data_IF_750437540997
#
_entry.id   IF_750437540997
#
_cell.length_a   1.000
_cell.length_b   1.000
_cell.length_c   1.000
_cell.angle_alpha   90.00
_cell.angle_beta   90.00
_cell.angle_gamma   90.00
#
_symmetry.space_group_name_H-M   'P 1'
#
loop_
_entity.id
_entity.type
_entity.pdbx_description
1 polymer ?
#
# COMPACT_ATOMS: atom_id res chain seq x y z
N UNK A 1 48.17 -23.86 15.62
CA UNK A 1 47.42 -23.50 14.30
C UNK A 1 46.44 -22.60 14.59
N UNK A 2 46.58 -21.43 13.83
CA UNK A 2 45.30 -20.27 14.33
C UNK A 2 43.93 -20.47 13.92
N UNK A 3 43.16 -20.88 14.50
CA UNK A 3 41.84 -21.03 13.16
C UNK A 3 41.06 -19.68 12.50
N UNK A 4 41.17 -19.31 11.36
CA UNK A 4 40.70 -18.47 10.43
C UNK A 4 39.30 -18.34 10.33
N UNK A 5 38.49 -17.51 10.58
CA UNK A 5 36.96 -17.25 10.34
C UNK A 5 37.14 -17.45 8.81
N UNK A 6 38.17 -17.21 8.05
CA UNK A 6 38.40 -17.30 6.38
C UNK A 6 38.29 -19.00 6.09
N UNK A 7 38.25 -20.01 6.99
CA UNK A 7 38.61 -21.42 6.86
C UNK A 7 37.43 -21.76 6.94
N UNK A 8 35.72 -21.20 7.67
CA UNK A 8 34.69 -21.69 7.67
C UNK A 8 33.99 -22.05 6.50
N UNK A 9 33.52 -22.71 5.80
CA UNK A 9 31.69 -23.02 5.11
C UNK A 9 31.44 -22.02 4.33
N UNK A 10 31.18 -21.93 2.94
CA UNK A 10 30.17 -20.27 3.13
C UNK A 10 28.65 -21.05 3.46
N UNK A 11 27.99 -21.92 3.80
CA UNK A 11 27.19 -21.87 4.59
C UNK A 11 26.86 -21.71 5.99
N UNK A 12 28.12 -21.79 6.52
CA UNK A 12 28.13 -21.18 7.94
C UNK A 12 28.18 -19.82 7.96
N UNK A 13 29.40 -19.21 7.29
CA UNK A 13 29.42 -17.55 7.13
C UNK A 13 28.02 -17.06 6.57
N UNK A 14 27.23 -17.82 5.91
CA UNK A 14 26.06 -17.13 5.21
C UNK A 14 24.74 -17.22 6.42
N UNK A 15 25.07 -18.67 7.22
CA UNK A 15 23.69 -18.73 9.01
C UNK A 15 24.41 -17.93 9.51
N UNK A 16 25.90 -17.35 9.98
CA UNK A 16 26.35 -16.38 10.49
C UNK A 16 25.95 -14.55 10.60
N UNK A 17 25.96 -14.30 8.66
CA UNK A 17 25.42 -13.23 8.38
C UNK A 17 23.83 -13.17 8.28
N UNK A 18 23.29 -14.17 8.13
CA UNK A 18 21.61 -14.00 8.64
C UNK A 18 21.21 -13.47 10.25
N UNK A 19 22.38 -13.50 11.11
CA UNK A 19 22.08 -12.93 12.49
C UNK A 19 22.06 -11.60 12.48
N UNK A 20 22.84 -10.81 10.88
CA UNK A 20 22.94 -9.57 10.64
C UNK A 20 21.90 -8.69 10.30
N UNK A 21 21.05 -9.94 9.33
CA UNK A 21 19.94 -9.42 8.91
C UNK A 21 18.67 -9.25 9.38
N UNK A 22 17.64 -8.24 9.36
CA UNK A 22 16.80 -7.42 9.90
C UNK A 22 15.22 -7.16 9.01
N UNK A 23 14.49 -7.11 9.68
CA UNK A 23 13.06 -6.81 9.12
C UNK A 23 12.99 -5.50 8.18
N UNK A 24 12.56 -5.71 7.04
CA UNK A 24 12.39 -4.78 6.22
C UNK A 24 11.82 -3.26 6.80
N UNK A 25 12.05 -1.89 6.85
CA UNK A 25 11.41 -0.66 7.31
C UNK A 25 9.86 -0.57 7.00
N UNK A 26 9.85 -1.39 5.80
CA UNK A 26 8.46 -1.70 5.17
C UNK A 26 7.19 -2.53 6.18
N UNK A 27 7.86 -3.45 7.13
CA UNK A 27 7.01 -4.33 7.64
C UNK A 27 6.37 -3.39 8.89
N UNK A 28 7.03 -2.82 9.61
CA UNK A 28 6.39 -2.23 10.53
C UNK A 28 6.08 -0.85 10.07
N UNK A 29 6.29 0.05 9.00
CA UNK A 29 5.51 1.85 9.00
C UNK A 29 4.52 1.55 7.67
N UNK A 30 4.05 0.60 7.39
CA UNK A 30 3.09 0.92 6.25
C UNK A 30 1.56 1.76 6.76
N UNK A 31 1.77 1.22 8.41
CA UNK A 31 0.46 2.36 8.63
C UNK A 31 0.76 2.96 9.63
N UNK A 32 1.62 3.70 9.12
CA UNK A 32 1.98 5.04 10.03
C UNK A 32 2.06 5.73 8.53
N UNK A 33 1.81 7.79 9.35
CA UNK A 33 2.22 8.62 8.46
C UNK A 33 2.76 7.97 7.11
N UNK A 34 2.49 8.95 5.96
CA UNK A 34 3.52 8.70 4.62
C UNK A 34 4.62 9.61 5.04
N UNK A 35 5.74 9.13 4.65
CA UNK A 35 6.86 10.14 4.91
C UNK A 35 7.85 10.02 3.85
N UNK A 36 8.72 10.97 3.49
CA UNK A 36 9.78 11.18 2.89
C UNK A 36 11.14 10.34 3.47
N UNK A 37 10.72 9.91 4.39
CA UNK A 37 12.28 9.22 5.21
C UNK A 37 11.15 8.03 6.20
N UNK A 38 9.85 7.50 5.41
CA UNK A 38 9.38 6.46 6.26
C UNK A 38 10.18 5.38 5.94
N UNK A 39 10.80 4.53 5.14
CA UNK A 39 11.72 4.14 4.53
C UNK A 39 13.77 4.17 4.25
N UNK A 40 13.16 5.15 5.47
CA UNK A 40 15.35 5.40 5.56
C UNK A 40 15.39 4.69 6.92
N UNK A 41 16.34 3.81 6.99
CA UNK A 41 17.02 3.48 8.68
C UNK A 41 17.89 4.77 8.87
N UNK A 42 17.00 5.91 9.83
CA UNK A 42 18.26 6.49 10.08
C UNK A 42 18.64 6.44 11.57
N UNK A 43 18.79 5.44 12.10
CA UNK A 43 19.54 4.54 13.22
C UNK A 43 20.15 3.24 12.24
N UNK A 44 21.47 4.35 12.14
CA UNK A 44 22.59 3.54 11.62
C UNK A 44 22.56 1.92 11.68
N UNK A 45 21.95 1.04 11.09
CA UNK A 45 23.05 -0.61 11.16
C UNK A 45 22.65 -1.18 9.99
N UNK A 46 25.06 -0.85 9.84
CA UNK A 46 25.18 -1.24 8.39
C UNK A 46 25.92 -2.43 8.71
N UNK A 47 25.53 -3.19 9.17
CA UNK A 47 26.32 -4.43 9.82
C UNK A 47 26.50 -5.47 8.86
N UNK A 48 25.80 -5.60 7.78
CA UNK A 48 25.96 -6.51 6.23
C UNK A 48 26.33 -5.56 5.27
N UNK A 49 26.22 -4.03 5.03
CA UNK A 49 26.85 -3.29 4.54
C UNK A 49 28.76 -3.19 5.03
N UNK A 50 29.08 -3.04 5.97
CA UNK A 50 30.28 -3.09 6.49
C UNK A 50 30.74 -4.48 6.33
N UNK A 51 30.38 -5.61 6.75
CA UNK A 51 30.58 -7.43 6.44
C UNK A 51 30.86 -7.30 5.17
N UNK A 52 29.94 -6.32 4.03
CA UNK A 52 30.46 -6.76 2.40
C UNK A 52 31.91 -6.46 1.65
N UNK A 53 32.13 -5.34 3.25
CA UNK A 53 33.26 -4.57 2.60
C UNK A 53 34.94 -5.34 3.23
N UNK A 54 34.91 -6.27 3.82
CA UNK A 54 35.83 -7.19 4.23
C UNK A 54 36.58 -7.71 3.47
N UNK A 55 35.89 -8.89 2.37
CA UNK A 55 36.66 -9.44 1.17
C UNK A 55 35.52 -9.69 -0.02
N UNK A 56 35.48 -10.08 -0.91
CA UNK A 56 34.85 -10.82 -2.16
C UNK A 56 33.85 -11.83 -1.87
N UNK A 57 34.38 -13.02 -1.22
CA UNK A 57 33.99 -13.69 -0.33
C UNK A 57 33.22 -13.50 0.48
N UNK A 58 33.00 -12.65 1.81
CA UNK A 58 32.11 -12.06 2.53
C UNK A 58 30.70 -11.41 1.60
N UNK A 59 31.55 -10.29 0.61
CA UNK A 59 30.71 -9.73 0.09
C UNK A 59 29.38 -11.04 -0.86
N UNK A 60 30.12 -11.63 -0.97
CA UNK A 60 29.32 -13.12 -2.16
C UNK A 60 28.30 -13.54 -1.26
N UNK A 61 28.83 -14.02 0.03
CA UNK A 61 27.92 -14.45 1.03
C UNK A 61 26.48 -13.24 1.44
N UNK A 62 26.91 -12.33 1.55
CA UNK A 62 26.17 -10.80 1.74
C UNK A 62 25.20 -10.47 1.02
N UNK A 63 25.69 -10.04 -0.17
CA UNK A 63 24.49 -9.64 -1.73
C UNK A 63 23.47 -10.31 -1.43
N UNK A 64 23.06 -11.56 -1.19
CA UNK A 64 21.65 -12.10 -1.19
C UNK A 64 20.50 -11.38 0.20
N UNK A 65 21.58 -11.12 1.02
CA UNK A 65 20.99 -11.02 2.58
C UNK A 65 20.64 -9.12 2.00
N UNK A 66 21.46 -8.35 1.67
CA UNK A 66 21.20 -6.88 1.17
C UNK A 66 20.23 -6.51 0.66
N UNK A 67 20.19 -7.51 -0.55
CA UNK A 67 19.12 -6.85 -1.68
C UNK A 67 17.64 -8.11 -2.08
N UNK A 68 17.38 -8.83 -0.35
CA UNK A 68 16.41 -9.16 -0.06
C UNK A 68 15.17 -8.39 0.07
N UNK A 69 15.77 -7.08 0.23
CA UNK A 69 14.35 -5.88 0.39
C UNK A 69 14.95 -4.55 -0.33
N UNK A 70 14.77 -4.71 -1.62
CA UNK A 70 15.31 -3.32 -2.56
C UNK A 70 14.33 -2.17 -2.71
N UNK A 71 14.72 -1.08 -2.22
CA UNK A 71 14.36 0.61 -2.19
C UNK A 71 14.98 0.77 -3.44
N UNK A 72 13.85 1.13 -4.31
CA UNK A 72 14.43 2.23 -5.63
C UNK A 72 13.50 3.40 -5.38
N UNK A 73 14.37 4.65 -5.09
CA UNK A 73 14.08 5.68 -5.69
C UNK A 73 14.30 6.61 -6.70
N UNK A 74 13.23 7.39 -7.72
CA UNK A 74 13.90 8.19 -8.19
C UNK A 74 12.91 9.00 -8.85
N UNK A 75 12.94 10.30 -9.89
CA UNK A 75 11.88 11.02 -10.27
C UNK A 75 11.07 10.56 -10.98
N UNK A 76 9.78 10.89 -11.29
CA UNK A 76 8.82 10.57 -12.35
C UNK A 76 9.60 10.80 -13.69
N UNK A 77 10.06 11.96 -13.90
CA UNK A 77 10.36 12.41 -15.48
C UNK A 77 11.78 11.25 -15.88
N UNK A 78 12.10 10.97 -14.35
CA UNK A 78 13.08 9.55 -15.50
C UNK A 78 12.23 8.43 -16.32
N UNK A 79 11.37 8.25 -15.71
CA UNK A 79 10.75 7.24 -16.63
C UNK A 79 10.38 7.21 -18.22
N UNK A 80 10.05 8.16 -18.64
CA UNK A 80 10.06 8.08 -19.87
C UNK A 80 11.85 8.18 -20.85
N UNK A 81 12.88 8.56 -20.08
CA UNK A 81 13.78 8.57 -20.48
C UNK A 81 14.41 6.92 -20.21
N UNK A 82 14.06 6.37 -19.11
CA UNK A 82 14.54 4.62 -19.67
C UNK A 82 13.97 4.12 -20.19
N UNK A 83 12.23 4.42 -21.00
CA UNK A 83 11.72 3.68 -22.31
C UNK A 83 12.17 4.03 -22.82
N UNK A 84 12.30 5.19 -23.54
CA UNK A 84 13.05 5.26 -24.94
C UNK A 84 14.39 5.12 -25.19
N UNK A 85 14.94 3.99 -23.94
CA UNK A 85 16.49 3.25 -24.38
C UNK A 85 16.27 2.25 -25.33
N UNK A 86 15.19 1.87 -25.26
CA UNK A 86 14.82 0.53 -26.12
C UNK A 86 15.30 -0.69 -25.24
N UNK A 87 15.74 -0.20 -23.94
CA UNK A 87 16.12 -1.75 -23.02
C UNK A 87 16.20 -0.93 -22.00
N UNK A 88 14.68 -1.17 -21.38
CA UNK A 88 14.35 -0.32 -20.07
C UNK A 88 15.25 -1.55 -18.80
N UNK A 89 15.18 -2.25 -18.87
CA UNK A 89 15.62 -3.27 -17.81
C UNK A 89 17.05 -3.07 -17.58
N UNK A 90 18.31 -2.51 -18.82
CA UNK A 90 19.55 -1.90 -18.52
C UNK A 90 19.22 -0.50 -17.86
N UNK A 91 18.52 0.35 -18.05
CA UNK A 91 18.31 1.53 -17.74
C UNK A 91 18.47 2.14 -16.47
N UNK A 92 17.55 0.68 -15.83
CA UNK A 92 16.96 0.90 -14.48
C UNK A 92 18.37 0.01 -13.81
N UNK A 93 19.24 1.13 -13.04
CA UNK A 93 20.42 0.47 -12.45
C UNK A 93 20.53 -0.67 -11.18
N UNK A 94 19.32 -0.89 -10.74
CA UNK A 94 18.71 -1.95 -9.62
C UNK A 94 18.38 -3.22 -10.53
N UNK A 95 18.18 -3.52 -11.08
CA UNK A 95 18.10 -4.41 -12.13
C UNK A 95 19.22 -4.81 -12.83
N UNK A 96 20.03 -3.96 -13.45
CA UNK A 96 21.09 -4.44 -14.15
C UNK A 96 22.46 -4.75 -12.91
N UNK A 97 22.57 -4.27 -12.03
CA UNK A 97 23.11 -4.73 -10.60
C UNK A 97 22.39 -6.23 -10.47
N UNK A 98 21.61 -6.20 -9.98
CA UNK A 98 20.58 -7.91 -9.87
C UNK A 98 21.40 -8.89 -10.59
N UNK A 99 21.15 -8.57 -12.04
CA UNK A 99 21.74 -9.39 -13.25
C UNK A 99 22.64 -10.03 -13.21
N UNK A 100 23.50 -8.69 -12.86
CA UNK A 100 24.56 -8.75 -13.39
C UNK A 100 25.85 -9.50 -11.80
N UNK A 101 25.14 -9.69 -10.61
CA UNK A 101 25.32 -10.39 -9.34
C UNK A 101 24.88 -11.68 -9.15
N UNK A 102 23.78 -12.31 -10.14
CA UNK A 102 22.80 -13.15 -9.90
C UNK A 102 21.66 -13.00 -8.56
N UNK A 103 21.51 -11.96 -8.75
CA UNK A 103 20.55 -11.52 -7.22
C UNK A 103 19.21 -11.38 -6.93
N UNK A 104 18.29 -11.68 -8.61
CA UNK A 104 17.38 -11.70 -8.96
C UNK A 104 16.25 -12.33 -7.80
N UNK A 105 16.87 -13.46 -8.03
CA UNK A 105 15.92 -15.03 -6.92
C UNK A 105 15.75 -14.30 -5.46
N UNK A 106 16.74 -13.41 -4.89
CA UNK A 106 16.54 -13.25 -3.43
C UNK A 106 15.93 -11.57 -3.33
N UNK A 107 15.40 -11.18 -4.37
CA UNK A 107 14.12 -10.12 -4.16
C UNK A 107 13.27 -10.20 -3.48
N UNK A 108 12.74 -9.82 -2.34
CA UNK A 108 11.18 -9.83 -1.56
C UNK A 108 10.76 -9.76 -2.25
N UNK A 109 10.98 -8.23 -1.63
CA UNK A 109 10.49 -7.02 -1.42
C UNK A 109 10.64 -5.62 -2.43
N UNK A 110 10.22 -4.94 -3.66
CA UNK A 110 10.59 -4.62 -4.15
C UNK A 110 9.30 -2.63 -3.48
N UNK A 111 10.62 -2.11 -3.08
CA UNK A 111 9.47 -0.14 -2.44
C UNK A 111 10.23 0.51 -3.26
N UNK A 112 9.29 0.98 -4.43
CA UNK A 112 9.63 2.28 -4.91
C UNK A 112 8.90 3.73 -4.16
N UNK A 113 9.85 4.76 -4.18
CA UNK A 113 9.79 5.51 -3.89
C UNK A 113 9.81 7.07 -5.13
N UNK A 114 8.74 7.47 -5.36
CA UNK A 114 8.83 8.21 -6.98
C UNK A 114 8.43 9.94 -6.34
N UNK A 115 9.84 9.83 -6.81
CA UNK A 115 9.50 11.85 -6.35
C UNK A 115 9.06 12.59 -7.64
N UNK A 116 8.01 13.43 -7.43
CA UNK A 116 7.79 14.77 -7.90
C UNK A 116 8.46 16.07 -7.79
N UNK A 117 9.90 16.20 -8.12
CA UNK A 117 10.62 17.22 -7.69
C UNK A 117 9.96 18.59 -7.94
N UNK A 118 9.59 18.85 -9.43
CA UNK A 118 8.61 19.44 -10.19
C UNK A 118 7.20 19.92 -9.76
N UNK A 119 6.40 19.15 -9.17
CA UNK A 119 5.32 19.17 -8.73
C UNK A 119 5.12 19.87 -7.52
N UNK A 120 6.58 20.32 -6.71
CA UNK A 120 6.24 20.85 -5.75
C UNK A 120 6.18 22.83 -6.03
N UNK A 121 6.53 22.82 -6.81
CA UNK A 121 7.22 24.27 -7.75
C UNK A 121 5.25 24.85 -7.45
N UNK A 122 4.30 24.75 -7.36
CA UNK A 122 2.80 24.95 -7.66
C UNK A 122 2.98 25.80 -5.74
N UNK A 123 3.78 25.71 -5.07
CA UNK A 123 3.39 26.40 -3.86
C UNK A 123 3.62 28.24 -3.86
N UNK A 124 2.70 28.76 -4.62
CA UNK A 124 2.77 30.27 -4.06
C UNK A 124 2.99 31.02 -5.86
N UNK A 125 2.92 30.51 -6.98
CA UNK A 125 3.53 31.26 -8.00
C UNK A 125 1.70 31.03 -8.82
N UNK A 126 1.00 32.10 -8.23
CA UNK A 126 0.04 32.44 -9.42
C UNK A 126 -1.33 31.57 -9.92
N UNK A 127 -1.86 31.13 -9.67
CA UNK A 127 -2.95 29.93 -10.88
C UNK A 127 -3.66 31.25 -11.71
N UNK A 128 -3.24 32.18 -11.82
CA UNK A 128 -3.43 33.23 -12.88
C UNK A 128 -3.07 32.82 -14.38
N UNK A 129 -1.75 32.28 -14.22
CA UNK A 129 -0.55 32.24 -15.59
C UNK A 129 -1.14 30.76 -16.50
N UNK A 130 -1.77 29.64 -15.88
CA UNK A 130 -2.02 28.56 -16.39
C UNK A 130 -3.69 28.24 -16.74
N UNK A 131 -4.21 29.50 -16.47
CA UNK A 131 -5.85 29.53 -16.67
C UNK A 131 -5.82 29.71 -18.03
N UNK A 132 -5.26 29.34 -19.54
CA UNK A 132 -5.24 29.49 -20.57
C UNK A 132 -5.48 28.24 -21.37
N UNK A 133 -6.04 27.17 -20.45
CA UNK A 133 -6.26 26.00 -21.07
C UNK A 133 -7.15 24.96 -19.67
N UNK A 134 -8.34 25.75 -20.04
CA UNK A 134 -9.17 25.52 -17.97
C UNK A 134 -9.70 24.29 -17.65
N UNK A 135 -9.08 23.36 -18.07
CA UNK A 135 -8.71 21.95 -17.69
C UNK A 135 -8.23 20.98 -17.29
N UNK A 136 -6.71 21.48 -17.77
CA UNK A 136 -5.64 20.39 -17.63
C UNK A 136 -5.04 20.69 -16.09
N UNK A 137 -5.95 21.15 -15.07
CA UNK A 137 -5.54 21.72 -13.63
C UNK A 137 -6.18 20.98 -12.90
N UNK A 138 -7.43 20.50 -13.16
CA UNK A 138 -8.08 19.93 -12.23
C UNK A 138 -8.29 18.02 -12.17
N UNK A 139 -7.24 17.78 -12.86
CA UNK A 139 -7.06 16.33 -13.03
C UNK A 139 -5.77 15.84 -13.80
N UNK A 140 -5.31 14.62 -13.02
CA UNK A 140 -4.35 14.47 -13.78
C UNK A 140 -4.47 13.16 -14.89
N UNK A 141 -3.89 13.46 -15.84
CA UNK A 141 -3.86 12.75 -17.23
C UNK A 141 -3.53 11.04 -17.15
N UNK A 142 -4.13 10.25 -17.30
CA UNK A 142 -3.54 8.62 -17.71
C UNK A 142 -2.37 8.38 -18.38
N UNK A 143 -1.26 7.64 -18.31
CA UNK A 143 -0.29 7.29 -18.62
C UNK A 143 -0.11 6.01 -18.56
N UNK A 144 0.69 5.42 -19.42
CA UNK A 144 0.68 4.33 -20.25
C UNK A 144 2.30 3.44 -19.13
N UNK A 145 1.90 3.27 -17.93
CA UNK A 145 3.21 2.33 -17.30
C UNK A 145 3.23 0.99 -17.45
N UNK A 146 2.18 0.46 -18.28
CA UNK A 146 2.47 -1.34 -18.56
C UNK A 146 3.80 -2.06 -18.77
N UNK A 147 4.79 -0.99 -19.38
CA UNK A 147 6.41 -1.68 -20.01
C UNK A 147 6.91 -2.00 -19.14
N UNK A 148 6.59 -0.78 -17.54
CA UNK A 148 7.47 -0.71 -16.46
C UNK A 148 7.71 -1.94 -15.74
N UNK A 149 5.97 -2.23 -15.11
CA UNK A 149 5.78 -3.31 -14.48
C UNK A 149 5.96 -4.64 -15.45
N UNK A 150 6.24 -4.70 -16.92
CA UNK A 150 6.43 -5.86 -17.74
C UNK A 150 7.68 -5.92 -17.05
N UNK A 151 8.43 -4.93 -17.40
CA UNK A 151 10.28 -4.64 -17.41
C UNK A 151 10.89 -5.59 -15.88
N UNK A 152 9.70 -4.76 -15.19
CA UNK A 152 9.86 -5.36 -13.53
C UNK A 152 10.10 -6.81 -12.89
N UNK A 153 8.83 -6.88 -13.79
CA UNK A 153 8.47 -8.54 -13.18
C UNK A 153 8.69 -9.97 -14.20
N UNK A 154 9.62 -8.83 -15.30
CA UNK A 154 10.36 -10.34 -16.11
C UNK A 154 11.80 -10.31 -15.24
N UNK A 155 12.64 -9.24 -14.78
CA UNK A 155 13.56 -9.54 -14.20
C UNK A 155 13.65 -9.88 -12.33
N UNK A 156 12.62 -9.62 -11.97
CA UNK A 156 12.63 -10.01 -10.37
C UNK A 156 10.97 -10.41 -9.96
N UNK A 157 10.90 -11.49 -8.96
CA UNK A 157 9.50 -12.02 -8.58
C UNK A 157 9.44 -12.06 -6.69
N UNK A 158 8.97 -10.43 -7.18
CA UNK A 158 8.96 -10.10 -5.31
C UNK A 158 7.56 -10.76 -4.91
N UNK A 159 7.64 -10.64 -3.19
CA UNK A 159 6.24 -11.34 -3.04
C UNK A 159 5.98 -10.24 -2.43
N UNK A 160 6.21 -9.10 -2.33
CA UNK A 160 5.62 -7.39 -2.01
C UNK A 160 6.52 -6.54 -2.89
N UNK A 161 5.24 -5.42 -3.55
CA UNK A 161 5.57 -4.65 -4.18
C UNK A 161 5.05 -3.56 -3.43
N UNK A 162 5.58 -2.35 -3.13
CA UNK A 162 4.98 -1.15 -2.56
C UNK A 162 5.79 0.00 -3.34
N UNK A 163 4.40 0.95 -2.84
CA UNK A 163 4.90 2.50 -3.90
C UNK A 163 4.40 3.50 -2.91
N UNK A 164 5.54 3.97 -2.63
CA UNK A 164 5.51 5.63 -2.16
C UNK A 164 5.43 6.95 -2.78
N UNK A 165 4.31 7.46 -3.40
CA UNK A 165 4.50 8.36 -4.45
C UNK A 165 3.01 9.68 -3.65
N UNK A 166 3.53 10.26 -4.59
CA UNK A 166 2.24 11.77 -4.54
C UNK A 166 0.91 10.86 -5.07
N UNK A 167 -0.36 11.53 -4.70
CA UNK A 167 -2.05 10.69 -5.34
C UNK A 167 -1.97 10.63 -6.51
N UNK A 168 -1.33 12.36 -7.02
CA UNK A 168 -1.07 12.26 -8.50
C UNK A 168 -0.36 11.10 -9.67
N UNK A 169 0.85 11.02 -8.64
CA UNK A 169 1.79 9.81 -9.42
C UNK A 169 1.49 8.35 -9.47
N UNK A 170 0.67 8.22 -8.41
CA UNK A 170 0.30 7.17 -7.97
C UNK A 170 -1.23 6.73 -9.29
N UNK A 171 -1.88 7.91 -9.56
CA UNK A 171 -2.92 7.84 -10.15
C UNK A 171 -2.29 7.56 -11.70
N UNK A 172 -1.52 8.24 -12.20
CA UNK A 172 -0.49 8.49 -12.90
C UNK A 172 0.08 6.49 -13.94
N UNK A 173 0.59 6.43 -12.67
CA UNK A 173 1.38 4.76 -12.42
C UNK A 173 0.37 4.04 -12.22
N UNK A 174 -0.95 4.26 -11.90
CA UNK A 174 -2.45 3.05 -12.29
C UNK A 174 -3.07 3.19 -13.67
N UNK A 175 -2.68 4.32 -14.52
CA UNK A 175 -3.26 4.38 -15.61
C UNK A 175 -4.50 4.81 -15.41
N UNK A 176 -4.65 5.94 -14.29
CA UNK A 176 -6.12 6.61 -13.55
C UNK A 176 -6.29 7.70 -13.56
N UNK A 177 -7.79 8.51 -13.44
CA UNK A 177 -7.06 9.67 -13.56
C UNK A 177 -7.64 9.98 -12.17
N UNK A 178 -7.40 11.41 -11.59
CA UNK A 178 -7.32 11.87 -10.14
C UNK A 178 -8.12 13.32 -10.06
N UNK A 179 -9.06 13.88 -9.30
CA UNK A 179 -9.44 15.01 -8.63
C UNK A 179 -8.47 15.64 -8.06
N UNK A 180 -7.61 16.79 -8.48
CA UNK A 180 -7.12 17.15 -7.48
C UNK A 180 -7.72 19.05 -7.11
N UNK A 181 -8.94 18.85 -7.62
CA UNK A 181 -9.35 20.50 -7.25
C UNK A 181 -9.30 21.20 -5.92
N UNK A 182 -9.46 19.94 -4.87
CA UNK A 182 -9.17 20.67 -3.57
C UNK A 182 -8.05 20.00 -2.75
N UNK A 183 -7.10 19.23 -3.58
CA UNK A 183 -5.77 18.47 -3.03
C UNK A 183 -5.08 19.56 -2.14
N UNK A 184 -5.13 20.90 -2.49
CA UNK A 184 -4.46 22.02 -1.44
C UNK A 184 -4.86 22.00 0.07
N UNK A 185 -6.20 21.67 0.05
CA UNK A 185 -6.46 21.66 1.96
C UNK A 185 -6.54 20.31 2.38
N UNK A 186 -5.75 19.35 2.09
CA UNK A 186 -5.81 18.23 2.21
C UNK A 186 -4.29 17.98 3.08
N UNK A 187 -3.48 18.72 2.04
CA UNK A 187 -1.95 18.39 2.15
C UNK A 187 -1.35 16.94 2.55
N UNK A 188 -1.85 15.85 1.64
CA UNK A 188 -1.47 14.58 1.51
C UNK A 188 -0.21 14.81 0.39
N UNK A 189 1.03 14.55 1.13
CA UNK A 189 2.29 14.38 0.33
C UNK A 189 2.43 13.55 -0.45
N UNK A 190 2.20 12.08 0.27
CA UNK A 190 2.22 10.93 -0.01
C UNK A 190 1.25 10.00 0.21
N UNK A 191 0.90 8.98 -0.65
CA UNK A 191 0.38 7.75 -0.28
C UNK A 191 1.53 6.58 -0.05
N UNK A 192 0.66 5.12 -0.08
CA UNK A 192 1.27 3.94 -0.03
C UNK A 192 0.55 3.30 -1.04
N UNK A 193 1.01 2.64 -1.76
CA UNK A 193 0.20 1.28 -1.96
C UNK A 193 0.75 -0.05 -2.48
N UNK A 194 0.41 -0.51 -1.42
CA UNK A 194 1.37 -2.18 -1.72
C UNK A 194 0.30 -3.15 -1.70
N UNK A 195 1.11 -4.11 -2.79
CA UNK A 195 0.52 -5.30 -2.94
C UNK A 195 1.36 -6.72 -2.60
N UNK A 196 0.74 -7.66 -1.69
CA UNK A 196 1.37 -8.29 -1.52
C UNK A 196 0.78 -10.10 -2.07
N UNK A 197 1.68 -11.11 -1.49
CA UNK A 197 0.78 -12.57 -1.78
C UNK A 197 2.18 -13.42 -1.14
N UNK A 198 1.51 -14.05 -0.41
CA UNK A 198 2.16 -15.29 0.42
C UNK A 198 3.53 -16.33 -0.08
N UNK A 199 3.54 -16.78 -1.12
CA UNK A 199 4.67 -17.44 -2.01
C UNK A 199 4.98 -16.68 -3.19
N UNK A 200 5.90 -16.91 -3.55
CA UNK A 200 6.34 -16.76 -4.88
C UNK A 200 5.70 -18.42 -5.51
N UNK A 201 4.80 -18.00 -6.58
CA UNK A 201 4.68 -19.36 -6.94
C UNK A 201 5.77 -19.96 -8.29
N UNK A 202 5.96 -21.28 -7.66
CA UNK A 202 7.16 -21.41 -8.82
C UNK A 202 6.38 -22.21 -9.97
N UNK A 203 7.01 -21.54 -10.69
CA UNK A 203 6.54 -21.61 -12.27
C UNK A 203 5.73 -23.41 -12.57
N UNK A 204 5.09 -24.02 -11.75
CA UNK A 204 4.62 -25.32 -12.12
C UNK A 204 3.93 -25.23 -13.56
N UNK A 205 4.40 -26.11 -14.30
CA UNK A 205 3.71 -26.07 -15.79
C UNK A 205 2.92 -25.92 -16.52
N UNK A 206 2.84 -25.03 -17.69
CA UNK A 206 2.16 -24.44 -18.51
C UNK A 206 0.73 -25.95 -18.50
N UNK A 207 -0.62 -25.59 -17.73
CA UNK A 207 -1.88 -26.04 -18.67
C UNK A 207 -1.87 -25.81 -19.16
N UNK A 208 -1.90 -26.26 -21.00
CA UNK A 208 -2.26 -25.62 -22.39
C UNK A 208 -3.82 -24.71 -22.33
N UNK A 209 -4.01 -23.66 -22.19
CA UNK A 209 -5.78 -22.79 -22.53
C UNK A 209 -5.33 -23.12 -24.01
N UNK A 210 -6.95 -23.67 -24.52
CA UNK A 210 -7.03 -23.77 -25.91
C UNK A 210 -7.19 -22.90 -26.88
N UNK A 211 -6.26 -22.33 -27.82
CA UNK A 211 -6.32 -21.14 -28.40
C UNK A 211 -7.64 -21.56 -29.34
N UNK A 212 -8.77 -21.26 -28.99
CA UNK A 212 -9.85 -20.40 -29.89
C UNK A 212 -9.06 -19.35 -30.56
N UNK A 213 -8.72 -19.47 -31.74
CA UNK A 213 -8.46 -18.25 -32.65
C UNK A 213 -9.92 -17.60 -33.57
N UNK A 214 -10.15 -16.18 -33.48
CA UNK A 214 -10.94 -15.33 -33.81
C UNK A 214 -9.95 -14.47 -34.30
N UNK A 215 -10.29 -14.52 -36.00
CA UNK A 215 -10.23 -13.70 -36.80
C UNK A 215 -10.33 -12.33 -36.87
N UNK A 216 -9.59 -11.15 -37.16
CA UNK A 216 -9.97 -9.76 -37.00
C UNK A 216 -10.95 -9.73 -38.24
N UNK A 217 -12.13 -9.29 -37.98
CA UNK A 217 -13.48 -8.95 -39.12
C UNK A 217 -13.45 -7.63 -39.42
N UNK A 218 -12.71 -6.93 -40.81
CA UNK A 218 -12.77 -5.65 -40.92
C UNK A 218 -14.40 -5.19 -40.69
N UNK A 219 -14.54 -3.84 -39.90
CA UNK A 219 -16.17 -3.50 -40.42
C UNK A 219 -15.61 -1.73 -39.52
N UNK A 220 -16.44 -1.17 -40.46
CA UNK A 220 -16.34 -0.09 -41.21
C UNK A 220 -16.41 1.31 -40.11
N UNK A 221 -16.10 2.33 -40.84
CA UNK A 221 -15.83 3.67 -40.36
C UNK A 221 -17.24 3.87 -39.78
N UNK A 222 -17.45 4.45 -38.48
CA UNK A 222 -17.90 5.74 -37.95
C UNK A 222 -18.22 5.48 -36.52
N UNK A 223 -17.56 6.03 -35.79
CA UNK A 223 -18.18 6.70 -34.52
C UNK A 223 -17.53 7.53 -33.77
N UNK A 224 -17.76 8.83 -33.08
CA UNK A 224 -16.82 9.58 -32.41
C UNK A 224 -15.63 9.30 -31.25
N UNK A 225 -14.62 9.94 -31.34
CA UNK A 225 -13.19 9.44 -30.42
C UNK A 225 -13.86 9.53 -28.91
N UNK A 226 -14.09 8.07 -28.75
CA UNK A 226 -14.00 7.97 -27.38
C UNK A 226 -12.71 7.69 -26.49
N UNK A 227 -11.77 8.77 -25.71
CA UNK A 227 -10.52 7.90 -25.40
C UNK A 227 -10.80 6.67 -24.89
N UNK A 228 -9.75 5.61 -25.51
CA UNK A 228 -9.56 4.30 -25.38
C UNK A 228 -9.35 4.14 -23.90
N UNK A 229 -10.11 3.14 -23.23
CA UNK A 229 -9.36 3.30 -21.32
C UNK A 229 -7.86 2.43 -21.69
N UNK A 230 -6.71 2.77 -20.83
CA UNK A 230 -5.84 2.05 -20.58
C UNK A 230 -5.98 1.08 -19.25
N UNK A 231 -5.94 -0.31 -19.36
CA UNK A 231 -5.27 -1.35 -18.50
C UNK A 231 -4.40 -1.05 -17.63
N UNK A 232 -4.77 -1.46 -16.58
CA UNK A 232 -3.58 -1.39 -15.74
C UNK A 232 -3.13 -3.01 -15.44
N UNK A 233 -1.98 -3.36 -16.14
CA UNK A 233 -1.11 -4.43 -16.00
C UNK A 233 -0.95 -5.05 -14.28
N UNK A 234 -0.77 -4.03 -13.57
CA UNK A 234 -0.40 -4.24 -12.44
C UNK A 234 -0.63 -5.26 -11.52
N UNK A 235 -2.34 -4.99 -11.10
CA UNK A 235 -3.17 -5.82 -10.59
C UNK A 235 -2.93 -7.38 -11.09
N UNK A 236 -2.50 -7.92 -12.53
CA UNK A 236 -3.14 -9.00 -12.85
C UNK A 236 -1.75 -9.58 -13.15
N UNK A 237 -0.50 -8.70 -13.49
CA UNK A 237 1.01 -9.59 -13.34
C UNK A 237 1.38 -10.74 -12.27
N UNK A 238 0.59 -10.66 -11.04
CA UNK A 238 0.97 -12.09 -10.28
C UNK A 238 -0.36 -12.15 -9.80
N UNK A 239 -0.25 -13.23 -8.89
CA UNK A 239 -1.84 -13.49 -7.94
C UNK A 239 -1.83 -12.80 -7.30
N UNK A 240 -1.97 -11.10 -6.62
CA UNK A 240 -2.09 -10.82 -5.61
C UNK A 240 -3.16 -10.83 -4.52
N UNK A 241 -2.67 -11.33 -3.10
CA UNK A 241 -3.79 -11.70 -2.10
C UNK A 241 -3.92 -10.45 -1.08
N UNK A 242 -3.17 -9.73 -1.44
CA UNK A 242 -3.44 -8.98 0.28
C UNK A 242 -2.89 -7.27 -0.62
N UNK A 243 -4.10 -5.90 -0.37
CA UNK A 243 -3.68 -4.64 -0.88
C UNK A 243 -3.81 -3.74 0.53
N UNK A 244 -2.89 -2.90 0.40
CA UNK A 244 -2.85 -2.15 1.94
C UNK A 244 -2.72 -0.54 0.62
N UNK A 245 -3.68 0.17 1.42
CA UNK A 245 -3.75 1.49 1.03
C UNK A 245 -3.92 2.65 1.99
N UNK A 246 -2.70 3.60 2.12
CA UNK A 246 -2.31 4.34 3.16
C UNK A 246 -2.41 5.93 2.70
N UNK A 247 -3.71 6.87 2.62
CA UNK A 247 -3.69 8.36 2.27
C UNK A 247 -3.40 8.95 3.31
N UNK A 248 -2.91 8.93 3.90
CA UNK A 248 -2.17 9.97 5.39
C UNK A 248 -3.62 10.83 5.89
N UNK A 249 -2.95 11.64 6.52
CA UNK A 249 -3.60 12.27 7.23
C UNK A 249 -4.51 13.65 6.47
N UNK A 250 -6.37 13.28 6.79
CA UNK A 250 -6.62 14.63 6.21
C UNK A 250 -7.24 15.76 7.37
N UNK A 251 -6.77 15.77 8.33
CA UNK A 251 -7.02 16.42 9.53
C UNK A 251 -6.84 17.90 9.05
N UNK A 252 -6.00 18.20 8.58
CA UNK A 252 -5.73 19.60 7.39
C UNK A 252 -6.92 20.21 6.65
N UNK A 253 -7.86 19.57 6.12
CA UNK A 253 -8.96 19.95 5.63
C UNK A 253 -9.88 20.59 7.07
N UNK A 254 -10.25 19.97 8.02
CA UNK A 254 -10.83 20.85 9.17
C UNK A 254 -10.83 21.94 9.14
N UNK A 255 -9.62 22.72 8.85
CA UNK A 255 -9.00 24.28 9.12
C UNK A 255 -9.68 24.76 8.13
N UNK A 256 -10.76 24.10 7.49
CA UNK A 256 -11.00 25.19 5.90
C UNK A 256 -12.87 24.88 6.59
N UNK A 257 -13.60 26.16 6.61
CA UNK A 257 -15.14 26.16 6.34
C UNK A 257 -15.47 25.36 5.19
N UNK A 258 -16.65 24.77 5.50
CA UNK A 258 -17.36 24.10 4.59
C UNK A 258 -16.74 22.43 4.10
N UNK A 259 -15.56 21.98 4.87
CA UNK A 259 -14.68 21.00 4.79
C UNK A 259 -15.35 19.92 4.11
N UNK A 260 -16.99 19.27 4.50
CA UNK A 260 -17.88 18.70 4.36
C UNK A 260 -18.01 18.67 2.76
N UNK A 261 -18.42 19.31 1.89
CA UNK A 261 -18.01 19.60 0.72
C UNK A 261 -16.72 19.72 -0.30
N UNK A 262 -15.41 19.66 0.12
CA UNK A 262 -14.15 19.09 -0.33
C UNK A 262 -13.99 17.33 -0.58
N UNK A 263 -13.41 17.45 -1.36
CA UNK A 263 -12.63 15.94 -2.17
C UNK A 263 -11.62 15.45 -1.83
N UNK A 264 -10.61 14.60 -1.41
CA UNK A 264 -9.21 14.44 -1.41
C UNK A 264 -8.56 14.17 -2.14
N UNK A 265 -7.77 14.28 -2.47
CA UNK A 265 -6.98 13.36 -3.47
C UNK A 265 -6.92 12.10 -3.43
N UNK A 266 -7.40 11.25 -3.82
CA UNK A 266 -7.44 10.26 -3.32
C UNK A 266 -7.36 9.19 -4.84
N UNK A 267 -6.97 8.06 -4.48
CA UNK A 267 -7.05 6.89 -5.66
C UNK A 267 -8.11 5.97 -4.81
N UNK A 268 -8.45 5.73 -4.20
CA UNK A 268 -9.60 4.77 -3.78
C UNK A 268 -10.56 4.53 -4.65
N UNK A 269 -11.54 5.60 -4.81
CA UNK A 269 -12.40 5.43 -5.95
C UNK A 269 -12.18 4.85 -7.13
N UNK A 270 -11.20 5.03 -7.58
CA UNK A 270 -10.50 4.25 -8.99
C UNK A 270 -10.31 3.30 -8.69
N UNK A 271 -9.47 2.64 -7.51
CA UNK A 271 -9.46 1.39 -7.16
C UNK A 271 -10.68 0.79 -6.89
N UNK A 272 -11.71 1.10 -6.72
CA UNK A 272 -13.29 0.49 -6.44
C UNK A 272 -14.16 0.55 -7.31
N UNK A 273 -13.72 1.44 -8.47
CA UNK A 273 -14.23 1.47 -9.90
C UNK A 273 -15.60 2.63 -9.67
N UNK A 274 -15.16 3.28 -8.49
CA UNK A 274 -16.61 4.01 -7.87
C UNK A 274 -16.96 5.51 -8.47
N UNK A 275 -15.89 5.56 -9.78
CA UNK A 275 -15.86 7.23 -9.87
C UNK A 275 -16.44 7.07 -11.99
N UNK A 276 -15.99 8.41 -12.35
CA UNK A 276 -16.27 8.88 -13.67
C UNK A 276 -15.34 7.90 -14.41
N UNK A 277 -15.58 7.53 -15.74
CA UNK A 277 -14.72 7.20 -16.61
C UNK A 277 -13.59 7.81 -16.70
N UNK A 278 -12.39 7.05 -16.65
CA UNK A 278 -12.00 6.36 -16.84
C UNK A 278 -12.08 4.67 -15.67
N UNK A 279 -12.26 5.67 -14.55
CA UNK A 279 -12.12 4.59 -13.23
C UNK A 279 -13.43 4.12 -12.79
N UNK A 280 -14.30 3.98 -13.78
CA UNK A 280 -15.61 3.45 -13.48
C UNK A 280 -15.57 1.69 -13.37
N UNK A 281 -14.32 1.39 -13.54
CA UNK A 281 -14.06 -0.34 -13.53
C UNK A 281 -13.28 -0.42 -12.28
N UNK A 282 -13.80 -1.18 -11.54
CA UNK A 282 -12.68 -1.99 -10.11
C UNK A 282 -11.40 -2.35 -10.79
N UNK A 283 -10.59 -1.78 -10.16
CA UNK A 283 -9.14 -2.76 -10.36
C UNK A 283 -8.65 -4.24 -9.47
N UNK A 284 -8.61 -3.69 -8.06
CA UNK A 284 -9.21 -5.01 -7.55
C UNK A 284 -9.70 -6.10 -7.91
N UNK A 285 -8.73 -6.95 -8.36
CA UNK A 285 -9.05 -8.58 -8.99
C UNK A 285 -9.39 -9.69 -7.79
N UNK A 286 -10.25 -10.76 -8.04
CA UNK A 286 -10.64 -11.58 -7.27
C UNK A 286 -9.95 -12.56 -6.32
N UNK A 287 -8.33 -12.42 -6.57
CA UNK A 287 -7.77 -12.98 -5.89
C UNK A 287 -7.19 -12.28 -4.67
N UNK A 288 -7.56 -10.55 -4.43
CA UNK A 288 -7.31 -10.10 -3.67
C UNK A 288 -8.50 -10.42 -2.20
N UNK A 289 -8.48 -10.87 -1.32
CA UNK A 289 -9.23 -11.44 -0.34
C UNK A 289 -8.89 -10.35 1.08
N UNK A 290 -7.38 -10.09 1.22
CA UNK A 290 -7.03 -9.38 2.65
C UNK A 290 -7.17 -7.69 1.78
N UNK A 291 -7.96 -6.65 2.34
CA UNK A 291 -7.53 -5.21 2.13
C UNK A 291 -7.14 -5.02 3.36
N UNK A 292 -6.02 -4.11 3.32
CA UNK A 292 -5.73 -2.72 4.69
C UNK A 292 -6.50 -1.26 4.00
N UNK A 293 -7.13 -0.77 4.81
CA UNK A 293 -7.27 0.65 4.23
C UNK A 293 -6.54 1.52 5.50
N UNK A 294 -5.86 3.22 5.18
CA UNK A 294 -5.36 3.32 6.36
C UNK A 294 -5.44 5.07 6.14
N UNK A 295 -6.23 5.44 6.78
CA UNK A 295 -6.51 7.18 6.47
C UNK A 295 -7.08 7.79 7.43
N UNK A 296 -6.19 8.91 8.17
CA UNK A 296 -6.34 9.34 9.23
C UNK A 296 -7.19 10.48 9.26
N UNK A 297 -8.49 10.44 9.68
CA UNK A 297 -9.66 10.94 10.57
C UNK A 297 -9.93 11.54 8.49
N UNK A 298 -10.55 10.69 8.04
CA UNK A 298 -10.53 10.93 6.69
C UNK A 298 -12.29 11.25 6.79
N UNK A 299 -12.89 12.36 5.97
CA UNK A 299 -14.50 12.77 5.64
C UNK A 299 -14.90 11.28 5.57
N UNK A 300 -15.83 11.25 6.22
CA UNK A 300 -17.04 10.32 6.66
C UNK A 300 -17.76 9.73 4.92
N UNK A 301 -17.90 10.87 4.14
CA UNK A 301 -18.57 10.62 2.89
C UNK A 301 -17.62 10.01 2.24
N UNK A 302 -15.95 10.40 2.15
CA UNK A 302 -15.01 9.69 1.00
C UNK A 302 -14.84 8.40 1.86
N UNK A 303 -14.90 8.07 3.12
CA UNK A 303 -14.96 6.65 3.63
C UNK A 303 -15.69 5.96 2.75
N UNK A 304 -17.26 6.39 2.97
CA UNK A 304 -18.11 5.70 2.55
C UNK A 304 -18.04 5.19 1.47
N UNK A 305 -17.26 5.78 0.30
CA UNK A 305 -16.65 5.50 -1.41
C UNK A 305 -16.43 3.73 -0.76
N UNK A 306 -15.67 3.09 0.23
CA UNK A 306 -15.01 2.10 0.29
C UNK A 306 -15.88 1.50 1.17
N UNK A 307 -17.51 1.69 2.28
CA UNK A 307 -18.12 0.94 2.80
C UNK A 307 -19.00 0.64 1.69
N UNK A 308 -19.31 1.30 0.39
CA UNK A 308 -20.67 1.15 -0.90
C UNK A 308 -19.77 0.41 -1.47
N UNK A 309 -18.67 0.44 -1.72
CA UNK A 309 -17.92 -0.75 -2.78
C UNK A 309 -16.96 -1.82 -2.83
N UNK A 310 -16.85 -2.05 -1.51
CA UNK A 310 -16.26 -3.27 -0.50
C UNK A 310 -15.96 -4.36 -1.81
N UNK A 311 -14.51 -4.58 -1.68
CA UNK A 311 -14.63 -6.10 -2.71
C UNK A 311 -15.16 -7.48 -2.02
N UNK A 312 -14.90 -8.38 -2.66
CA UNK A 312 -15.22 -10.16 -1.81
C UNK A 312 -14.24 -9.76 -1.01
N UNK A 313 -13.93 -9.93 0.30
CA UNK A 313 -12.69 -9.83 1.25
C UNK A 313 -12.76 -10.98 2.13
N UNK A 314 -11.60 -11.73 2.59
CA UNK A 314 -11.98 -12.79 3.83
C UNK A 314 -11.67 -12.14 5.13
N UNK A 315 -10.52 -10.82 4.91
CA UNK A 315 -10.40 -9.95 5.78
C UNK A 315 -10.26 -8.22 5.54
N UNK A 316 -10.98 -7.38 6.27
CA UNK A 316 -10.67 -6.40 6.43
C UNK A 316 -10.03 -5.35 7.79
N UNK A 317 -8.95 -4.59 7.17
CA UNK A 317 -8.49 -3.45 8.06
C UNK A 317 -8.45 -2.65 8.10
N UNK A 318 -9.00 -1.68 8.99
CA UNK A 318 -9.22 -0.07 8.89
C UNK A 318 -8.69 0.84 9.60
N UNK A 319 -8.06 1.68 9.85
CA UNK A 319 -7.15 2.72 10.39
C UNK A 319 -7.53 3.79 10.37
N UNK A 320 -8.23 4.79 10.89
CA UNK A 320 -9.31 6.08 10.90
C UNK A 320 -8.53 7.26 11.97
N UNK A 321 -7.77 6.87 13.20
CA UNK A 321 -7.12 7.54 14.38
C UNK A 321 -5.42 7.44 13.56
N UNK A 322 -4.66 8.33 14.10
CA UNK A 322 -3.13 8.08 13.86
C UNK A 322 -2.83 7.04 15.14
N UNK A 323 -1.77 6.63 14.85
CA UNK A 323 -0.70 5.90 16.05
C UNK A 323 0.36 6.48 16.19
N UNK A 324 0.39 8.44 16.15
CA UNK A 324 1.34 9.11 16.41
C UNK A 324 0.98 10.52 17.62
N UNK A 325 1.41 11.30 17.98
CA UNK A 325 0.83 11.81 18.59
C UNK A 325 0.51 13.55 18.27
N UNK A 326 0.04 13.22 16.72
CA UNK A 326 -0.67 14.00 15.76
C UNK A 326 -1.39 14.87 16.65
N UNK A 327 -1.87 14.27 17.43
CA UNK A 327 -3.42 15.23 18.26
C UNK A 327 -2.98 15.93 19.59
N UNK A 328 -1.43 15.73 19.88
CA UNK A 328 -0.74 16.91 20.33
C UNK A 328 0.23 17.60 20.01
N UNK A 329 0.08 17.52 18.31
CA UNK A 329 0.97 18.61 17.76
C UNK A 329 0.10 19.85 17.90
N UNK A 330 0.38 21.05 17.99
CA UNK A 330 -0.11 22.12 18.24
C UNK A 330 -0.48 23.14 16.69
N UNK A 331 0.77 23.27 16.45
CA UNK A 331 0.82 23.45 14.59
C UNK A 331 0.07 23.44 13.89
N UNK A 332 -0.39 21.77 13.94
CA UNK A 332 -0.87 20.52 12.93
C UNK A 332 -2.37 20.45 13.75
N UNK A 333 -2.78 20.59 14.69
CA UNK A 333 -4.18 20.86 15.43
C UNK A 333 -4.79 22.20 15.86
N UNK A 334 -4.23 23.29 15.12
CA UNK A 334 -3.79 24.85 14.68
C UNK A 334 -5.62 24.97 13.80
N UNK A 335 -6.87 25.65 14.87
CA UNK A 335 -7.59 26.17 14.08
C UNK A 335 -8.68 24.95 13.71
N UNK A 336 -8.68 23.45 14.40
CA UNK A 336 -9.15 21.99 14.07
C UNK A 336 -9.91 22.30 15.40
N UNK A 337 -11.29 21.79 15.09
CA UNK A 337 -11.97 21.73 16.44
C UNK A 337 -11.69 19.71 15.95
N UNK A 338 -11.96 19.40 17.11
CA UNK A 338 -11.69 17.84 17.63
C UNK A 338 -13.02 17.42 17.46
N UNK A 339 -14.26 18.52 17.82
CA UNK A 339 -15.44 17.46 18.26
C UNK A 339 -15.81 16.71 16.61
N UNK A 340 -15.14 17.86 15.30
CA UNK A 340 -15.75 16.92 14.25
C UNK A 340 -14.76 16.15 13.56
N UNK A 341 -13.45 16.40 14.24
CA UNK A 341 -12.69 14.84 14.24
C UNK A 341 -13.39 13.90 14.45
N UNK A 342 -13.43 13.61 15.78
CA UNK A 342 -13.89 12.57 16.29
C UNK A 342 -15.89 12.22 15.56
N UNK A 343 -16.64 13.38 15.38
CA UNK A 343 -17.73 13.30 14.95
C UNK A 343 -17.43 12.34 13.34
N UNK A 344 -16.72 13.13 12.28
CA UNK A 344 -16.19 11.72 11.27
C UNK A 344 -15.69 11.04 11.25
N UNK A 345 -15.05 10.63 12.42
CA UNK A 345 -14.76 9.30 12.46
C UNK A 345 -16.20 8.28 13.18
N UNK A 346 -16.57 8.62 14.07
CA UNK A 346 -17.75 7.93 14.66
C UNK A 346 -18.63 7.91 13.89
N UNK A 347 -19.26 8.54 12.66
CA UNK A 347 -19.57 8.16 11.17
C UNK A 347 -19.15 7.23 10.48
N UNK A 348 -18.12 7.72 10.68
CA UNK A 348 -17.41 6.39 9.68
C UNK A 348 -17.63 4.97 9.55
N UNK A 349 -17.37 4.42 11.23
CA UNK A 349 -17.49 3.58 11.94
C UNK A 349 -18.67 3.04 11.80
N UNK A 350 -19.95 4.21 11.75
CA UNK A 350 -21.34 3.50 12.18
C UNK A 350 -21.89 3.00 10.87
N UNK A 351 -21.04 3.57 9.66
CA UNK A 351 -21.58 3.39 8.46
C UNK A 351 -21.09 1.96 7.93
N UNK A 352 -19.73 1.68 8.32
CA UNK A 352 -18.89 0.55 8.23
C UNK A 352 -19.35 -0.90 8.97
N UNK A 353 -20.03 -0.67 10.31
CA UNK A 353 -20.91 -1.40 11.10
C UNK A 353 -22.32 -1.84 10.94
N UNK A 354 -22.55 -0.97 10.20
CA UNK A 354 -24.20 -1.35 9.93
C UNK A 354 -24.31 -2.29 8.73
N UNK A 355 -23.23 -2.16 7.77
CA UNK A 355 -23.31 -2.95 6.64
C UNK A 355 -22.27 -4.41 7.37
N UNK A 356 -21.47 -4.13 8.19
CA UNK A 356 -20.85 -5.39 8.82
C UNK A 356 -21.73 -6.23 9.34
N UNK A 357 -22.52 -6.12 10.19
CA UNK A 357 -23.57 -6.75 10.69
C UNK A 357 -25.00 -6.77 10.50
N UNK A 358 -25.71 -6.13 9.34
CA UNK A 358 -26.74 -6.25 8.68
C UNK A 358 -26.16 -5.85 7.63
N UNK A 359 -25.51 -6.80 6.52
CA UNK A 359 -25.69 -7.05 5.10
C UNK A 359 -26.63 -7.17 4.59
N UNK A 360 -26.78 -6.21 3.00
CA UNK A 360 -28.04 -7.33 2.43
C UNK A 360 -27.62 -8.25 1.95
N UNK A 361 -29.48 -9.27 1.02
CA UNK A 361 -28.41 -10.37 0.73
C UNK A 361 -27.58 -11.08 -0.09
N UNK A 362 -27.28 -9.91 -1.06
CA UNK A 362 -26.11 -10.14 -2.15
C UNK A 362 -24.75 -9.03 -1.84
N UNK A 363 -24.91 -9.28 -0.75
CA UNK A 363 -23.41 -8.00 -0.48
C UNK A 363 -22.15 -8.64 -0.63
N UNK A 364 -21.09 -7.94 -0.72
CA UNK A 364 -19.81 -8.54 -0.76
C UNK A 364 -19.15 -8.85 0.76
N UNK A 365 -19.67 -8.15 1.97
CA UNK A 365 -19.91 -8.15 3.20
C UNK A 365 -19.88 -9.77 3.87
N UNK A 366 -20.96 -10.36 2.95
CA UNK A 366 -21.48 -11.54 3.48
C UNK A 366 -20.60 -12.18 3.33
N UNK A 367 -18.96 -12.24 2.50
CA UNK A 367 -18.06 -12.99 2.59
C UNK A 367 -16.93 -12.97 3.46
N UNK A 368 -16.79 -11.76 4.43
CA UNK A 368 -15.95 -11.37 5.20
C UNK A 368 -15.96 -12.01 6.27
N UNK A 369 -14.92 -12.51 6.73
CA UNK A 369 -14.56 -13.32 8.03
C UNK A 369 -14.15 -12.78 9.28
N UNK A 370 -12.95 -11.68 8.88
CA UNK A 370 -12.10 -11.25 9.91
C UNK A 370 -11.92 -9.76 9.54
N UNK A 371 -13.02 -9.10 10.36
CA UNK A 371 -12.14 -7.14 10.35
C UNK A 371 -11.57 -6.85 11.85
N UNK A 372 -10.54 -6.05 11.39
CA UNK A 372 -9.56 -5.01 12.60
C UNK A 372 -9.53 -3.85 12.11
N UNK A 373 -9.66 -3.18 13.48
CA UNK A 373 -9.29 -1.81 13.73
C UNK A 373 -8.54 -1.42 14.28
N UNK A 374 -7.58 -0.82 13.71
CA UNK A 374 -6.20 -0.22 14.45
C UNK A 374 -6.30 1.29 15.04
N UNK A 375 -8.01 1.20 15.37
CA UNK A 375 -8.26 2.23 16.14
C UNK A 375 -8.09 1.60 17.70
N UNK A 376 -7.91 0.24 18.12
CA UNK A 376 -8.29 0.04 18.98
C UNK A 376 -7.87 0.69 20.86
N UNK A 377 -7.09 1.17 20.72
CA UNK A 377 -6.36 2.04 21.16
C UNK A 377 -7.62 3.05 21.91
N UNK A 378 -8.05 3.37 21.19
CA UNK A 378 -9.40 4.65 21.66
C UNK A 378 -10.50 3.34 22.11
N UNK A 379 -10.81 2.70 23.64
CA UNK A 379 -11.27 2.46 24.15
C UNK A 379 -12.89 2.78 24.02
N UNK A 380 -13.43 4.14 24.24
CA UNK A 380 -14.53 4.46 24.48
C UNK A 380 -15.61 3.76 23.12
N UNK A 381 -14.99 4.24 21.85
CA UNK A 381 -15.29 3.52 20.55
C UNK A 381 -15.25 2.33 20.44
N UNK A 382 -13.85 1.65 20.86
CA UNK A 382 -13.78 0.22 20.71
C UNK A 382 -15.12 -1.06 21.28
N UNK A 383 -14.82 -0.32 22.76
CA UNK A 383 -16.09 -0.59 23.90
C UNK A 383 -17.35 -0.26 23.73
N UNK A 384 -18.21 0.36 23.06
CA UNK A 384 -19.29 0.36 22.31
C UNK A 384 -19.84 -0.20 21.19
N UNK A 385 -18.73 -0.42 20.57
CA UNK A 385 -18.76 -1.67 19.66
C UNK A 385 -18.60 -3.27 19.90
N UNK A 386 -17.71 -3.33 20.94
CA UNK A 386 -17.52 -4.47 21.79
C UNK A 386 -19.05 -4.61 22.35
N UNK A 387 -19.95 -4.19 23.19
CA UNK A 387 -20.86 -4.13 23.79
C UNK A 387 -22.20 -4.23 22.45
N UNK A 388 -22.07 -3.86 21.59
CA UNK A 388 -22.98 -4.03 20.43
C UNK A 388 -22.62 -6.12 19.90
N UNK A 389 -21.67 -6.32 19.58
CA UNK A 389 -21.74 -7.28 19.14
C UNK A 389 -21.80 -8.27 20.30
N UNK A 390 -21.33 -8.43 21.77
CA UNK A 390 -22.01 -9.25 22.69
C UNK A 390 -23.68 -8.76 23.13
N UNK A 391 -24.36 -7.84 23.08
CA UNK A 391 -25.47 -8.03 23.59
C UNK A 391 -26.20 -7.60 22.58
N UNK A 392 -26.43 -7.56 21.53
CA UNK A 392 -26.98 -7.42 20.35
C UNK A 392 -27.15 -8.94 19.13
N UNK A 393 -26.43 -9.91 19.84
CA UNK A 393 -26.39 -10.70 19.11
C UNK A 393 -26.77 -10.96 17.38
N UNK A 394 -25.64 -10.18 17.26
CA UNK A 394 -25.29 -9.91 15.85
C UNK A 394 -25.08 -11.63 15.10
N UNK A 395 -25.98 -12.67 14.73
CA UNK A 395 -24.98 -13.73 14.47
C UNK A 395 -23.89 -13.75 13.80
N UNK A 396 -22.99 -15.15 14.32
CA UNK A 396 -22.11 -15.11 13.23
C UNK A 396 -20.93 -14.29 13.90
N UNK A 397 -20.69 -13.38 14.54
CA UNK A 397 -19.53 -12.22 14.70
C UNK A 397 -19.25 -12.66 16.23
N UNK A 398 -17.90 -12.70 16.82
CA UNK A 398 -17.52 -12.50 18.33
C UNK A 398 -16.41 -12.20 18.24
N UNK A 399 -15.87 -11.56 19.13
CA UNK A 399 -14.84 -10.63 19.62
C UNK A 399 -13.19 -12.00 19.79
N UNK A 400 -12.52 -11.59 19.06
CA UNK A 400 -11.47 -12.34 19.25
C UNK A 400 -10.06 -11.79 20.39
N UNK A 401 -10.33 -10.28 20.09
CA UNK A 401 -9.08 -9.26 20.35
C UNK A 401 -9.34 -8.22 20.56
N UNK A 402 -8.24 -7.28 21.48
CA UNK A 402 -8.52 -5.92 21.13
C UNK A 402 -8.35 -5.51 19.75
N UNK A 403 -9.25 -4.59 18.94
CA UNK A 403 -9.42 -4.40 17.83
C UNK A 403 -10.42 -5.85 16.44
N UNK A 404 -10.09 -6.53 17.60
CA UNK A 404 -10.23 -8.05 16.25
C UNK A 404 -11.88 -8.19 16.00
N UNK A 405 -12.51 -8.67 15.33
CA UNK A 405 -13.64 -9.28 15.28
C UNK A 405 -13.64 -10.36 14.36
N UNK A 406 -14.36 -11.44 14.37
CA UNK A 406 -13.63 -13.01 13.99
C UNK A 406 -15.57 -13.39 13.62
N UNK A 407 -15.39 -14.05 12.68
CA UNK A 407 -16.92 -14.71 12.30
C UNK A 407 -17.04 -16.23 12.54
N UNK A 408 -18.19 -16.90 13.35
CA UNK A 408 -17.99 -17.76 14.35
C UNK A 408 -18.49 -18.91 13.26
N UNK A 409 -17.02 -20.32 13.11
CA UNK A 409 -17.10 -21.28 12.53
C UNK A 409 -15.35 -21.16 11.57
N UNK A 410 -15.00 -20.38 11.84
CA UNK A 410 -13.66 -20.45 10.97
C UNK A 410 -12.39 -20.12 11.91
N UNK A 411 -12.43 -21.15 12.92
CA UNK A 411 -11.64 -21.45 14.05
C UNK A 411 -10.22 -21.64 13.62
N UNK A 412 -10.03 -22.63 12.59
CA UNK A 412 -8.66 -22.75 11.81
C UNK A 412 -7.91 -22.31 11.04
N UNK A 413 -8.51 -21.36 10.57
CA UNK A 413 -8.48 -20.65 9.12
C UNK A 413 -7.81 -19.10 10.12
N UNK A 414 -8.05 -18.50 11.31
CA UNK A 414 -7.88 -16.98 11.19
C UNK A 414 -6.26 -16.76 11.09
N UNK A 415 -5.42 -17.74 11.97
CA UNK A 415 -4.12 -17.31 12.45
C UNK A 415 -3.78 -17.54 10.96
N UNK A 416 -3.82 -18.24 9.53
CA UNK A 416 -3.46 -17.65 8.45
C UNK A 416 -3.88 -16.89 7.70
N UNK A 417 -5.06 -16.34 8.03
CA UNK A 417 -5.52 -15.01 7.56
C UNK A 417 -4.57 -13.84 7.92
N UNK A 418 -4.34 -13.56 9.75
CA UNK A 418 -4.01 -12.55 10.12
C UNK A 418 -2.76 -12.34 9.75
N UNK A 419 -1.92 -13.84 9.78
CA UNK A 419 -0.14 -13.90 9.00
C UNK A 419 -0.16 -13.01 7.95
N UNK A 420 -1.04 -12.50 6.97
CA UNK A 420 -0.80 -12.21 5.68
C UNK A 420 -0.27 -10.67 5.71
N UNK A 421 -0.93 -9.97 6.82
CA UNK A 421 -0.69 -8.65 6.96
C UNK A 421 0.26 -8.43 8.01
N UNK A 422 0.34 -9.42 8.93
CA UNK A 422 1.22 -9.19 10.23
C UNK A 422 3.13 -10.01 9.80
N UNK A 423 4.29 -8.78 9.59
CA UNK A 423 5.18 -9.11 10.00
C UNK A 423 5.29 -9.01 11.33
N UNK A 424 4.70 -9.15 12.41
CA UNK A 424 4.74 -8.64 13.78
C UNK A 424 5.89 -9.37 14.19
N UNK A 425 7.10 -8.17 14.39
CA UNK A 425 7.96 -9.27 15.12
C UNK A 425 7.74 -9.86 16.29
N UNK A 426 8.04 -10.95 16.74
CA UNK A 426 8.06 -11.91 18.15
C UNK A 426 7.85 -10.76 19.00
N UNK A 427 6.47 -11.05 19.73
CA UNK A 427 6.70 -10.12 21.21
C UNK A 427 8.36 -10.33 22.42
N UNK A 428 9.06 -9.50 22.13
CA UNK A 428 10.31 -9.67 23.42
C UNK A 428 9.31 -9.62 24.71
N UNK A 429 9.87 -10.63 25.56
CA UNK A 429 9.21 -10.44 26.82
C UNK A 429 10.66 -9.90 27.41
N UNK A 430 9.50 -8.93 28.03
CA UNK A 430 10.13 -7.84 28.45
C UNK A 430 9.88 -8.50 30.19
N UNK A 431 11.37 -9.04 30.53
CA UNK A 431 11.49 -9.96 32.45
C UNK A 431 12.14 -8.26 32.32
N UNK A 432 10.95 -7.46 33.25
CA UNK A 432 11.19 -6.90 34.45
C UNK A 432 11.81 -7.41 35.38
N UNK A 433 13.45 -6.62 35.50
CA UNK A 433 14.50 -6.79 36.85
C UNK A 433 13.96 -5.83 37.74
N UNK A 434 12.94 -5.89 38.65
CA UNK A 434 13.44 -5.16 39.84
C UNK A 434 14.65 -5.27 40.42
N UNK A 435 15.38 -4.16 40.77
CA UNK A 435 16.66 -3.91 41.57
C UNK A 435 16.49 -2.92 42.75
N UNK A 436 15.69 -3.53 43.49
CA UNK A 436 15.90 -2.78 44.63
C UNK A 436 17.01 -2.84 44.83
N UNK A 437 18.39 -1.74 45.30
CA UNK A 437 19.30 -0.87 46.76
C UNK A 437 19.41 0.23 46.39
#
# INVERSE_FOLDING_TARGET
MGTSVNDLPNEILSQIFSHLDRPAPSDSKLHDQPSSFMLQNLFFDRDLKTTSLVCKRWRGAVLPLLFRHVVWTFDRFELPLMEETGNPASAIEFLSFLRANNLTNYVNTLSMFVEDAMGGVSNGTSSATLMETGFANKASYSEDYNWLWTTIFENIDPIRLTMIASPRVLAQMLSRMLFLGDAWNFSMPRHVLSLSRKDKRIKETQIEAPVTASSPSQASSSELTHQKRVPCGLFTIRPWQALLLNEGSSTRVYKTYEFYLKRPPSILGALLGAEEFPNDEPMIPPSIRDLSYVGIFPLSSHFNTLVQNVPRLDRLFVQLVPRNDILSDNEEMRNVDLADLWMERNTAYSMLFRELFNPSPDSPWLELRVFESGDAADKEAWDMAVQFVQFSGVQGWRVAGEGVFVREGDEDDVGAILGMSQSVAPAGSSRSQTLSE
#
